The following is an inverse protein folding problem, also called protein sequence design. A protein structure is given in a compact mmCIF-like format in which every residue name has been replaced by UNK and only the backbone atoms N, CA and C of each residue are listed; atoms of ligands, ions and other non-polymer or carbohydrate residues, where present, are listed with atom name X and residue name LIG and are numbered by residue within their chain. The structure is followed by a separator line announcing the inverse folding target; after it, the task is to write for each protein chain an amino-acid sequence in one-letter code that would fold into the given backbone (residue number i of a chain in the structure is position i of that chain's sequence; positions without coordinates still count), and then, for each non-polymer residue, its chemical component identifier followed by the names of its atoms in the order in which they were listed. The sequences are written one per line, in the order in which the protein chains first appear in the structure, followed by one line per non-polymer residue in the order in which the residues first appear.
data_IF_395231906334
#
_entry.id   IF_395231906334
#
_cell.length_a   1.000
_cell.length_b   1.000
_cell.length_c   1.000
_cell.angle_alpha   90.00
_cell.angle_beta   90.00
_cell.angle_gamma   90.00
#
_symmetry.space_group_name_H-M   'P 1'
#
loop_
_entity.id
_entity.type
_entity.pdbx_description
1 polymer ?
#
# COMPACT_ATOMS: atom_id res chain seq x y z
N UNK A 1 6.16 -18.43 -30.25
CA UNK A 1 7.36 -18.40 -29.37
C UNK A 1 7.52 -16.70 -29.52
N UNK A 2 7.73 -16.13 -30.92
CA UNK A 2 7.91 -14.66 -30.64
C UNK A 2 6.35 -13.84 -29.99
N UNK A 3 5.46 -14.36 -30.77
CA UNK A 3 4.18 -13.63 -29.80
C UNK A 3 3.97 -13.64 -28.17
N UNK A 4 4.25 -14.25 -27.72
CA UNK A 4 4.76 -14.59 -26.27
C UNK A 4 5.44 -13.49 -25.47
N UNK A 5 6.62 -13.36 -26.07
CA UNK A 5 7.71 -12.67 -25.96
C UNK A 5 7.23 -10.95 -25.74
N UNK A 6 6.82 -10.62 -27.19
CA UNK A 6 6.15 -9.28 -26.87
C UNK A 6 5.35 -9.31 -26.23
N UNK A 7 4.59 -10.28 -26.19
CA UNK A 7 3.27 -9.71 -25.18
C UNK A 7 3.80 -9.48 -23.78
N UNK A 8 4.68 -10.12 -22.88
CA UNK A 8 5.38 -9.96 -21.48
C UNK A 8 6.04 -8.82 -21.48
N UNK A 9 6.71 -7.54 -22.74
CA UNK A 9 7.21 -6.71 -22.62
C UNK A 9 5.47 -5.50 -22.38
N UNK A 10 5.18 -5.83 -23.17
CA UNK A 10 3.88 -5.20 -23.62
C UNK A 10 3.10 -4.82 -22.26
N UNK A 11 2.95 -6.28 -21.39
CA UNK A 11 2.65 -6.43 -19.86
C UNK A 11 3.28 -5.55 -18.80
N UNK A 12 4.58 -5.07 -19.26
CA UNK A 12 5.25 -4.50 -18.43
C UNK A 12 5.53 -3.17 -18.01
N UNK A 13 4.81 -2.34 -19.11
CA UNK A 13 4.25 -1.38 -19.58
C UNK A 13 2.90 -0.82 -18.69
N UNK A 14 1.84 -2.23 -18.92
CA UNK A 14 0.87 -1.96 -18.65
C UNK A 14 0.69 -2.53 -16.72
N UNK A 15 2.08 -2.71 -15.98
CA UNK A 15 2.52 -2.49 -15.25
C UNK A 15 2.58 -1.36 -13.92
N UNK A 16 3.74 -0.86 -14.61
CA UNK A 16 3.32 0.32 -14.07
C UNK A 16 2.39 1.56 -14.30
N UNK A 17 1.12 1.16 -15.56
CA UNK A 17 0.26 2.29 -15.67
C UNK A 17 -0.76 1.37 -15.00
N UNK A 18 -0.76 0.36 -14.28
CA UNK A 18 -1.93 -0.21 -13.16
C UNK A 18 -1.45 0.13 -11.99
N UNK A 19 -0.20 -0.06 -11.82
CA UNK A 19 0.50 0.71 -10.23
C UNK A 19 0.13 2.58 -10.41
N UNK A 20 0.06 3.14 -11.43
CA UNK A 20 0.32 4.50 -11.22
C UNK A 20 -1.58 5.03 -11.38
N UNK A 21 -2.19 4.03 -11.74
CA UNK A 21 -4.01 4.67 -11.82
C UNK A 21 -4.03 4.44 -10.38
N UNK A 22 -3.44 3.21 -9.77
CA UNK A 22 -4.53 3.21 -7.91
C UNK A 22 -3.33 4.38 -7.19
N UNK A 23 -2.74 4.58 -7.43
CA UNK A 23 -1.59 5.71 -6.93
C UNK A 23 -2.42 7.23 -7.34
N UNK A 24 -2.91 7.14 -8.33
CA UNK A 24 -3.62 8.53 -8.90
C UNK A 24 -4.80 8.71 -8.27
N UNK A 25 -5.46 7.43 -7.63
CA UNK A 25 -6.61 8.01 -6.91
C UNK A 25 -6.63 8.45 -6.25
N UNK A 26 -5.11 8.31 -4.72
CA UNK A 26 -5.07 9.25 -3.85
C UNK A 26 -4.34 10.09 -4.21
N UNK A 27 -3.99 10.57 -5.17
CA UNK A 27 -3.04 11.94 -5.23
C UNK A 27 -1.72 11.55 -5.13
N UNK A 28 -1.25 10.38 -4.64
CA UNK A 28 0.10 9.66 -4.45
C UNK A 28 1.40 9.86 -5.57
N UNK A 29 0.55 9.71 -6.70
CA UNK A 29 1.53 9.54 -8.04
C UNK A 29 2.32 10.67 -8.11
N UNK A 30 3.64 10.54 -8.10
CA UNK A 30 4.62 11.83 -8.26
C UNK A 30 4.46 12.53 -9.87
N UNK A 31 4.21 12.06 -10.77
CA UNK A 31 5.14 12.91 -12.26
C UNK A 31 3.56 13.53 -12.62
N UNK A 32 2.51 13.53 -11.92
CA UNK A 32 1.73 13.99 -12.82
C UNK A 32 0.61 14.92 -11.58
N UNK A 33 1.21 16.52 -11.27
CA UNK A 33 0.79 16.92 -10.22
C UNK A 33 0.02 17.90 -10.57
N UNK A 34 -1.56 17.26 -11.15
CA UNK A 34 -2.09 18.23 -11.16
C UNK A 34 -2.89 19.17 -9.53
N UNK A 35 -3.53 20.12 -9.54
CA UNK A 35 -3.80 21.27 -8.28
C UNK A 35 -4.94 20.26 -7.68
N UNK A 36 -5.83 19.73 -8.58
CA UNK A 36 -6.67 18.55 -8.06
C UNK A 36 -6.07 17.29 -7.24
N UNK A 37 -5.09 16.96 -7.70
CA UNK A 37 -4.13 15.48 -7.25
C UNK A 37 -3.60 16.13 -5.92
N UNK A 38 -3.32 17.13 -5.52
CA UNK A 38 -2.41 17.72 -4.70
C UNK A 38 -4.01 18.16 -3.37
N UNK A 39 -4.53 18.53 -3.80
CA UNK A 39 -5.58 18.75 -3.16
C UNK A 39 -6.57 17.43 -2.56
N UNK A 40 -6.52 16.64 -3.21
CA UNK A 40 -7.29 15.18 -3.17
C UNK A 40 -5.91 14.64 -1.98
N UNK A 41 -4.67 14.52 -2.47
CA UNK A 41 -3.41 14.24 -1.38
C UNK A 41 -3.57 14.87 -0.13
N UNK A 42 -3.63 16.22 -0.21
CA UNK A 42 -3.72 16.90 1.40
C UNK A 42 -4.96 15.90 2.05
N UNK A 43 -6.06 16.46 1.53
CA UNK A 43 -7.24 15.86 2.01
C UNK A 43 -6.78 14.24 3.23
N UNK A 44 -6.41 13.49 2.25
CA UNK A 44 -6.59 11.58 2.41
C UNK A 44 -5.30 11.85 3.73
N UNK A 45 -4.20 12.80 3.21
CA UNK A 45 -3.16 12.56 4.08
C UNK A 45 -3.38 13.49 5.76
N UNK A 46 -4.44 14.40 5.60
CA UNK A 46 -4.86 14.91 6.87
C UNK A 46 -5.68 13.65 7.92
N UNK A 47 -6.48 13.29 6.84
CA UNK A 47 -7.31 12.12 7.37
C UNK A 47 -6.72 11.40 8.07
N UNK A 48 -5.65 10.79 7.40
CA UNK A 48 -4.30 9.68 8.12
C UNK A 48 -3.77 9.65 9.10
N UNK A 49 -3.29 11.44 9.12
CA UNK A 49 -2.57 11.87 10.38
C UNK A 49 -3.77 12.01 11.81
N UNK A 50 -4.62 12.04 11.60
CA UNK A 50 -5.67 12.24 12.68
C UNK A 50 -5.95 10.86 13.00
N UNK A 51 -5.96 10.15 12.28
CA UNK A 51 -6.12 8.35 12.73
C UNK A 51 -4.71 7.69 13.20
N UNK A 52 -3.49 8.27 12.90
CA UNK A 52 -2.41 7.72 13.34
C UNK A 52 -2.21 8.45 15.18
N UNK A 53 -3.16 9.70 15.05
CA UNK A 53 -3.11 10.38 16.21
C UNK A 53 -3.60 9.94 17.29
N UNK A 54 -5.19 9.30 17.29
CA UNK A 54 -5.73 8.50 17.74
C UNK A 54 -5.05 7.35 18.30
N UNK A 55 -4.78 6.35 17.35
CA UNK A 55 -3.39 5.10 17.70
C UNK A 55 -2.66 5.68 19.26
N UNK A 56 -1.81 6.70 18.53
CA UNK A 56 -0.72 7.39 19.44
C UNK A 56 -1.78 7.43 20.92
N UNK A 57 -2.60 8.49 20.79
CA UNK A 57 -3.66 8.24 21.83
C UNK A 57 -3.82 6.98 22.91
N UNK A 58 -4.30 6.20 22.22
CA UNK A 58 -4.56 4.51 22.72
C UNK A 58 -3.24 4.15 23.03
N UNK A 59 -1.93 4.14 22.27
CA UNK A 59 -0.83 3.84 22.69
C UNK A 59 -0.49 4.18 24.36
N UNK A 60 -0.73 5.62 24.33
CA UNK A 60 -0.63 6.30 25.69
C UNK A 60 -1.64 5.31 26.81
N UNK A 61 -2.82 6.05 26.68
CA UNK A 61 -3.83 5.06 27.44
C UNK A 61 -3.29 3.69 28.08
N UNK A 62 -3.41 2.55 27.03
CA UNK A 62 -2.53 1.41 27.63
C UNK A 62 -1.74 1.54 28.74
N UNK A 63 -0.94 2.07 28.88
CA UNK A 63 0.52 2.77 29.01
C UNK A 63 0.55 1.95 30.64
N UNK A 64 1.29 1.06 31.15
CA UNK A 64 1.48 -0.15 32.34
C UNK A 64 0.96 -1.49 31.75
N UNK A 65 0.30 -2.10 30.82
CA UNK A 65 0.39 -3.16 30.46
C UNK A 65 1.08 -2.96 29.34
N UNK A 66 1.82 -3.94 29.34
CA UNK A 66 3.20 -4.18 28.63
C UNK A 66 2.33 -5.09 27.12
N UNK A 67 1.26 -6.36 27.27
CA UNK A 67 1.29 -6.73 26.22
C UNK A 67 0.56 -5.72 25.20
N UNK A 68 -0.55 -5.10 25.96
CA UNK A 68 -1.38 -4.26 24.81
C UNK A 68 -0.06 -2.91 24.57
N UNK A 69 0.80 -2.55 25.23
CA UNK A 69 1.39 -1.77 24.59
C UNK A 69 2.74 -2.03 23.25
N UNK A 70 2.98 -3.27 23.58
CA UNK A 70 3.58 -4.07 22.50
C UNK A 70 2.88 -3.80 21.24
N UNK A 71 1.89 -4.45 21.14
CA UNK A 71 0.58 -4.91 20.21
C UNK A 71 0.24 -3.52 19.28
N UNK A 72 -0.44 -2.44 20.31
CA UNK A 72 -0.69 -0.67 19.79
C UNK A 72 0.69 -0.47 19.02
N UNK A 73 1.97 -0.29 19.92
CA UNK A 73 3.06 0.22 19.60
C UNK A 73 3.50 -0.12 17.94
N UNK A 74 3.57 -1.94 17.90
CA UNK A 74 3.73 -1.94 16.20
C UNK A 74 2.29 -1.81 15.60
N UNK A 75 1.45 -2.10 15.57
CA UNK A 75 0.26 -1.17 14.90
C UNK A 75 1.03 0.35 14.58
N UNK A 76 0.92 1.06 15.46
CA UNK A 76 0.97 2.70 14.89
C UNK A 76 2.60 2.90 14.15
N UNK A 77 3.38 1.85 14.69
CA UNK A 77 4.94 2.03 13.98
C UNK A 77 4.64 1.85 12.55
N UNK A 78 3.99 0.54 12.22
CA UNK A 78 3.58 -0.09 10.68
C UNK A 78 3.15 1.29 10.41
N UNK A 79 1.80 2.25 10.76
CA UNK A 79 0.77 3.10 9.75
C UNK A 79 1.67 4.10 9.83
N UNK A 80 2.88 4.44 10.83
CA UNK A 80 4.03 5.77 10.62
C UNK A 80 4.51 5.45 9.29
N UNK A 81 5.32 4.30 9.46
CA UNK A 81 6.26 3.60 8.19
C UNK A 81 5.12 4.03 6.99
N UNK A 82 4.39 3.68 6.75
CA UNK A 82 3.09 3.89 5.41
C UNK A 82 3.29 5.05 5.03
N UNK A 83 2.57 6.20 6.37
CA UNK A 83 1.97 7.65 5.88
C UNK A 83 3.96 8.54 5.34
N UNK A 84 5.39 7.91 6.01
CA UNK A 84 6.09 8.45 5.85
C UNK A 84 6.42 8.32 4.12
N UNK A 85 6.44 7.35 3.88
CA UNK A 85 6.53 6.45 2.62
C UNK A 85 5.63 6.89 1.73
N UNK A 86 4.11 7.00 1.80
CA UNK A 86 3.74 8.29 0.90
C UNK A 86 4.28 9.35 0.56
N UNK A 87 4.58 10.59 1.56
CA UNK A 87 5.44 11.21 1.57
C UNK A 87 6.41 11.81 0.52
N UNK A 88 7.21 10.57 0.88
CA UNK A 88 8.73 10.30 0.16
C UNK A 88 8.42 9.96 -1.07
N UNK A 89 7.47 9.19 -1.45
CA UNK A 89 6.74 8.66 -2.91
C UNK A 89 5.90 10.43 -3.57
N UNK A 90 5.46 11.03 -2.98
CA UNK A 90 4.74 12.06 -3.56
C UNK A 90 6.08 13.36 -3.81
N UNK A 91 7.20 13.27 -3.00
CA UNK A 91 7.57 14.73 -2.66
C UNK A 91 9.28 14.55 -3.14
N UNK A 92 9.52 13.45 -2.83
CA UNK A 92 10.51 13.25 -3.14
C UNK A 92 11.20 12.93 -4.91
N UNK A 93 12.30 14.44 -5.54
CA UNK A 93 12.44 13.83 -6.60
C UNK A 93 13.42 13.30 -7.15
N UNK A 94 14.04 12.48 -6.22
CA UNK A 94 14.71 11.13 -7.25
C UNK A 94 14.23 10.29 -7.30
N UNK A 95 13.17 9.68 -6.71
CA UNK A 95 12.15 8.79 -6.88
C UNK A 95 11.19 9.29 -8.26
N UNK A 96 10.80 10.25 -8.57
CA UNK A 96 10.23 10.98 -9.67
C UNK A 96 10.92 10.73 -10.65
N UNK A 97 12.11 11.39 -11.05
CA UNK A 97 13.60 11.39 -11.56
C UNK A 97 13.76 9.89 -12.24
N UNK A 98 13.55 9.00 -10.83
CA UNK A 98 13.79 7.13 -10.98
C UNK A 98 12.71 6.52 -12.24
N UNK A 99 11.29 7.56 -12.07
CA UNK A 99 9.95 6.44 -12.54
C UNK A 99 9.78 7.15 -13.98
N UNK A 100 10.69 8.09 -13.71
CA UNK A 100 10.54 9.22 -15.55
C UNK A 100 11.58 8.34 -16.33
N UNK A 101 12.77 8.48 -15.73
CA UNK A 101 13.63 7.68 -16.52
C UNK A 101 13.60 6.30 -17.02
N UNK A 102 12.68 5.96 -15.71
CA UNK A 102 12.94 4.25 -16.15
C UNK A 102 11.50 4.11 -17.60
N UNK A 103 10.50 4.68 -17.06
CA UNK A 103 9.57 4.86 -18.46
C UNK A 103 10.42 5.31 -19.73
N UNK A 104 10.95 6.18 -19.83
CA UNK A 104 11.60 6.67 -21.12
C UNK A 104 12.37 5.56 -21.51
N UNK A 105 13.05 5.11 -20.51
CA UNK A 105 14.34 3.83 -21.41
C UNK A 105 13.84 2.92 -21.84
N UNK A 106 12.41 2.49 -21.59
CA UNK A 106 11.55 1.11 -21.67
C UNK A 106 10.74 0.99 -23.61
N UNK A 107 11.54 2.47 -23.58
CA UNK A 107 10.80 2.84 -25.07
C UNK A 107 12.02 2.57 -26.12
N UNK A 108 13.50 2.61 -25.72
CA UNK A 108 14.68 2.70 -26.31
C UNK A 108 15.25 1.08 -26.78
N UNK A 109 14.96 0.25 -26.04
CA UNK A 109 15.26 -1.30 -26.86
C UNK A 109 14.78 -1.92 -28.23
N UNK A 110 15.43 -1.61 -29.05
CA UNK A 110 15.63 -1.85 -30.11
C UNK A 110 15.66 -3.43 -30.94
N UNK A 111 16.60 -3.81 -30.47
CA UNK A 111 17.73 -5.23 -30.75
C UNK A 111 16.98 -6.41 -29.92
N UNK A 112 17.24 -7.65 -30.70
CA UNK A 112 17.06 -8.85 -30.46
C UNK A 112 16.93 -9.46 -29.15
N UNK A 113 18.49 -8.61 -29.09
CA UNK A 113 19.35 -9.50 -27.75
C UNK A 113 18.69 -8.51 -26.57
N UNK A 114 18.85 -6.87 -26.27
CA UNK A 114 18.63 -6.67 -25.88
C UNK A 114 16.97 -6.48 -25.50
N UNK A 115 16.18 -6.99 -25.95
CA UNK A 115 14.35 -7.34 -25.65
C UNK A 115 14.18 -8.71 -24.72
N UNK A 116 15.39 -9.28 -25.16
CA UNK A 116 15.74 -11.32 -24.01
C UNK A 116 16.18 -10.27 -22.98
N UNK A 117 17.05 -9.48 -23.01
CA UNK A 117 17.58 -9.51 -21.28
C UNK A 117 16.70 -7.99 -21.00
N UNK A 118 16.18 -7.51 -20.91
CA UNK A 118 15.18 -6.74 -20.83
C UNK A 118 13.83 -7.79 -20.09
N UNK A 119 13.43 -8.53 -21.13
CA UNK A 119 12.29 -9.28 -20.87
C UNK A 119 12.94 -10.22 -19.09
N UNK A 120 14.30 -10.93 -18.82
CA UNK A 120 14.35 -11.53 -18.24
C UNK A 120 14.33 -10.90 -16.93
N UNK A 121 14.51 -9.56 -16.59
CA UNK A 121 14.66 -8.66 -15.70
C UNK A 121 12.93 -8.34 -14.99
N UNK A 122 12.79 -7.92 -16.37
CA UNK A 122 10.96 -7.42 -16.02
C UNK A 122 9.92 -8.35 -15.96
N UNK A 123 10.16 -9.76 -15.98
CA UNK A 123 9.08 -11.03 -15.70
C UNK A 123 9.36 -11.40 -14.09
N UNK A 124 10.75 -11.28 -13.45
CA UNK A 124 10.60 -10.94 -12.40
C UNK A 124 10.14 -10.09 -11.60
N UNK A 125 9.97 -8.77 -12.21
CA UNK A 125 9.25 -7.54 -11.72
C UNK A 125 7.77 -8.20 -11.56
N UNK A 126 7.39 -8.49 -12.50
CA UNK A 126 6.06 -8.86 -12.82
C UNK A 126 5.21 -10.26 -11.78
N UNK A 127 6.33 -11.08 -11.41
CA UNK A 127 6.40 -12.05 -10.63
C UNK A 127 5.91 -12.14 -8.83
N UNK A 128 7.10 -10.70 -8.67
CA UNK A 128 7.12 -9.91 -7.55
C UNK A 128 5.74 -9.26 -7.36
N UNK A 129 5.19 -8.46 -8.22
CA UNK A 129 4.00 -7.56 -7.88
C UNK A 129 2.64 -8.63 -8.02
N UNK A 130 2.63 -9.75 -9.00
CA UNK A 130 1.17 -10.75 -8.94
C UNK A 130 1.63 -11.12 -7.25
N UNK A 131 2.96 -11.75 -6.81
CA UNK A 131 2.73 -12.10 -5.57
C UNK A 131 2.44 -11.29 -4.32
N UNK A 132 3.03 -9.91 -4.25
CA UNK A 132 3.08 -8.82 -3.54
C UNK A 132 1.53 -8.60 -3.29
N UNK A 133 0.80 -8.43 -4.41
CA UNK A 133 -0.66 -7.35 -4.50
C UNK A 133 -1.44 -8.83 -3.89
N UNK A 134 -1.56 -10.23 -4.41
CA UNK A 134 -1.90 -11.48 -3.25
C UNK A 134 -1.61 -11.33 -1.79
N UNK A 135 -0.16 -11.59 -1.88
CA UNK A 135 -0.20 -11.54 0.06
C UNK A 135 -0.74 -10.27 0.56
N UNK A 136 -0.49 -8.83 -0.33
CA UNK A 136 -1.28 -7.77 0.79
C UNK A 136 -2.72 -7.92 0.75
N UNK A 137 -3.37 -8.53 -0.08
CA UNK A 137 -4.80 -8.86 -0.55
C UNK A 137 -5.22 -10.42 0.85
N UNK A 138 -4.60 -10.99 1.08
CA UNK A 138 -4.88 -11.78 2.39
C UNK A 138 -4.78 -11.51 2.99
N UNK A 139 -3.40 -10.59 3.68
CA UNK A 139 -3.06 -10.08 4.73
C UNK A 139 -4.25 -9.71 5.22
N UNK A 140 -4.57 -8.30 4.59
CA UNK A 140 -5.63 -7.31 4.68
C UNK A 140 -6.93 -7.78 4.76
N UNK A 141 -7.25 -8.58 3.94
CA UNK A 141 -8.30 -9.37 4.46
C UNK A 141 -8.77 -10.42 5.68
N UNK A 142 -7.36 -11.05 6.21
CA UNK A 142 -7.72 -11.79 7.57
C UNK A 142 -7.04 -10.40 9.03
N UNK A 143 -7.03 -9.58 8.49
CA UNK A 143 -6.77 -8.32 9.82
C UNK A 143 -8.22 -8.29 9.76
N UNK A 144 -8.72 -7.50 8.68
CA UNK A 144 -10.13 -6.72 8.35
C UNK A 144 -11.11 -7.64 9.03
N UNK A 145 -11.32 -9.02 8.54
CA UNK A 145 -11.94 -10.15 9.62
C UNK A 145 -11.91 -10.34 10.61
N UNK A 146 -10.82 -10.66 11.26
CA UNK A 146 -10.67 -11.34 12.26
C UNK A 146 -11.40 -10.78 13.62
N UNK A 147 -11.53 -9.66 14.22
CA UNK A 147 -12.65 -8.99 14.86
C UNK A 147 -14.09 -9.62 14.43
N UNK A 148 -14.26 -10.37 13.12
CA UNK A 148 -15.54 -10.53 12.99
C UNK A 148 -15.50 -11.80 13.41
N UNK A 149 -14.20 -12.59 13.16
CA UNK A 149 -14.66 -13.88 13.14
C UNK A 149 -14.67 -14.18 14.78
N UNK A 150 -13.67 -13.72 15.90
CA UNK A 150 -13.72 -13.84 17.20
C UNK A 150 -15.27 -13.39 17.28
N UNK A 151 -16.03 -12.18 16.97
CA UNK A 151 -17.30 -12.27 17.15
C UNK A 151 -18.25 -13.25 17.02
N UNK A 152 -18.37 -13.61 15.87
CA UNK A 152 -19.25 -14.63 15.59
C UNK A 152 -19.06 -16.16 16.62
N UNK A 153 -17.97 -16.50 16.83
CA UNK A 153 -17.86 -17.51 17.62
C UNK A 153 -18.19 -17.43 18.87
N UNK A 154 -17.80 -16.17 19.35
CA UNK A 154 -18.67 -15.53 20.89
C UNK A 154 -20.39 -15.57 20.98
N UNK A 155 -20.84 -15.04 19.71
CA UNK A 155 -22.25 -15.41 19.70
C UNK A 155 -22.52 -16.78 19.78
N UNK A 156 -21.78 -17.58 18.68
CA UNK A 156 -21.84 -19.08 18.95
C UNK A 156 -21.68 -20.20 20.28
N UNK A 157 -21.20 -19.59 20.63
CA UNK A 157 -20.83 -20.04 22.28
C UNK A 157 -22.01 -19.28 23.13
N UNK A 158 -23.22 -18.25 22.88
CA UNK A 158 -24.18 -17.60 23.66
C UNK A 158 -23.37 -16.57 24.64
N UNK A 159 -22.10 -15.89 24.57
CA UNK A 159 -21.34 -15.37 25.32
C UNK A 159 -21.93 -14.03 25.04
N UNK A 160 -21.41 -13.12 25.74
CA UNK A 160 -21.55 -11.14 25.68
C UNK A 160 -20.62 -10.91 24.42
N UNK A 161 -20.98 -11.12 23.47
CA UNK A 161 -20.30 -10.40 22.23
C UNK A 161 -20.02 -8.87 22.66
N UNK A 162 -18.89 -8.69 22.48
CA UNK A 162 -19.04 -7.06 21.63
C UNK A 162 -17.79 -7.05 20.35
N UNK A 163 -18.63 -6.30 19.46
CA UNK A 163 -17.54 -6.35 18.25
C UNK A 163 -17.00 -5.27 18.33
N UNK A 164 -15.55 -5.73 18.47
CA UNK A 164 -14.21 -4.99 18.27
C UNK A 164 -13.72 -4.49 17.24
N UNK A 165 -13.33 -3.50 17.19
CA UNK A 165 -12.74 -2.46 15.81
C UNK A 165 -11.31 -3.59 15.36
N UNK A 166 -10.76 -3.47 14.40
CA UNK A 166 -9.73 -4.14 13.53
C UNK A 166 -8.62 -3.39 13.66
N UNK A 167 -8.55 -1.79 13.95
CA UNK A 167 -7.67 -1.11 14.38
C UNK A 167 -8.28 -0.62 16.44
N UNK A 168 -6.81 -1.16 17.19
CA UNK A 168 -7.13 -0.36 18.22
C UNK A 168 -6.75 1.04 18.51
N UNK A 169 -7.62 1.84 18.36
CA UNK A 169 -7.86 3.22 17.89
C UNK A 169 -8.58 3.70 19.29
N UNK A 170 -8.21 4.43 20.27
CA UNK A 170 -9.31 5.34 21.44
C UNK A 170 -9.74 6.62 20.24
N UNK A 171 -11.43 6.15 20.50
CA UNK A 171 -12.23 7.62 19.97
C UNK A 171 -12.30 8.72 20.96
N UNK A 172 -12.49 9.61 20.59
CA UNK A 172 -12.93 10.86 21.45
C UNK A 172 -14.43 10.42 22.26
N UNK A 173 -14.81 9.96 21.71
CA UNK A 173 -16.20 9.26 21.95
C UNK A 173 -16.50 7.88 22.11
N UNK A 174 -17.47 7.57 22.88
CA UNK A 174 -17.35 6.02 23.51
C UNK A 174 -18.33 5.61 22.59
N UNK A 175 -18.19 4.88 21.56
CA UNK A 175 -18.63 4.49 20.31
C UNK A 175 -18.84 2.97 20.57
N UNK A 176 -18.75 2.51 21.46
CA UNK A 176 -18.78 0.88 22.23
C UNK A 176 -20.77 0.12 22.53
N UNK A 177 -21.06 1.21 22.29
CA UNK A 177 -22.60 0.83 22.66
C UNK A 177 -23.34 1.15 21.93
N UNK A 178 -22.94 1.12 20.18
CA UNK A 178 -23.82 1.19 19.15
C UNK A 178 -23.18 0.82 18.28
N UNK A 179 -23.87 -0.66 17.28
CA UNK A 179 -23.47 -1.66 16.13
C UNK A 179 -23.94 -0.15 15.18
N UNK A 180 -24.43 0.62 14.93
CA UNK A 180 -24.30 1.79 13.92
C UNK A 180 -23.14 2.47 13.76
N UNK A 181 -22.37 3.01 15.08
CA UNK A 181 -21.34 3.30 15.25
C UNK A 181 -19.97 2.40 14.83
N UNK A 182 -19.92 1.61 15.71
CA UNK A 182 -19.33 0.39 14.91
C UNK A 182 -18.46 0.82 13.60
N UNK A 183 -20.01 0.57 12.62
CA UNK A 183 -20.34 0.35 11.23
C UNK A 183 -19.32 1.44 10.89
N UNK A 184 -19.25 2.97 11.17
CA UNK A 184 -19.08 3.86 10.73
C UNK A 184 -17.49 4.34 10.63
N UNK A 185 -16.69 2.99 12.31
CA UNK A 185 -15.56 3.34 12.15
C UNK A 185 -14.57 1.77 11.27
N UNK A 186 -15.32 0.99 11.03
CA UNK A 186 -15.13 -0.10 10.15
C UNK A 186 -15.44 0.55 8.59
N UNK A 187 -16.06 1.42 8.17
CA UNK A 187 -15.94 2.57 6.37
C UNK A 187 -14.43 3.19 7.21
N UNK A 188 -14.44 3.80 7.84
CA UNK A 188 -13.68 4.73 7.85
C UNK A 188 -11.91 4.02 7.55
N UNK A 189 -11.83 2.44 8.22
CA UNK A 189 -10.66 2.12 8.55
C UNK A 189 -10.20 1.32 7.09
N UNK A 190 -11.40 1.27 5.58
CA UNK A 190 -11.25 1.11 4.45
C UNK A 190 -10.21 2.26 3.51
N UNK A 191 -9.99 3.29 4.33
CA UNK A 191 -9.02 4.17 3.69
C UNK A 191 -7.22 3.73 4.38
N UNK A 192 -7.41 3.22 5.67
CA UNK A 192 -6.00 2.72 5.92
C UNK A 192 -5.69 1.17 5.33
N UNK A 193 -6.99 0.50 4.44
CA UNK A 193 -6.57 -0.68 4.22
C UNK A 193 -5.99 -0.15 2.62
N UNK A 194 -6.58 0.77 1.83
CA UNK A 194 -6.46 1.57 0.66
C UNK A 194 -5.07 1.73 0.84
N UNK A 195 -4.37 2.45 2.23
CA UNK A 195 -2.79 2.99 2.68
C UNK A 195 -2.00 1.83 2.34
N UNK A 196 -2.36 0.58 2.93
CA UNK A 196 -1.38 -0.26 2.91
C UNK A 196 -1.28 -0.71 1.97
N UNK A 197 -2.46 -0.88 0.62
CA UNK A 197 -2.38 -1.20 -0.89
C UNK A 197 -1.57 -0.47 -1.20
N UNK A 198 -1.63 0.88 -1.18
CA UNK A 198 -0.57 2.15 -2.01
C UNK A 198 0.82 1.57 -1.22
N UNK A 199 1.33 1.27 -0.29
CA UNK A 199 2.40 1.16 0.57
C UNK A 199 3.02 -0.21 0.27
N UNK A 200 2.32 -1.02 -0.72
CA UNK A 200 2.70 -2.27 -1.19
C UNK A 200 3.08 -2.13 -3.05
N UNK A 201 2.26 -1.32 -3.36
CA UNK A 201 2.28 -0.18 -4.78
C UNK A 201 3.82 0.58 -4.66
N UNK A 202 4.37 0.81 -4.13
CA UNK A 202 5.44 1.38 -3.84
C UNK A 202 6.80 0.67 -3.89
N UNK A 203 6.75 -0.11 -3.06
CA UNK A 203 7.90 -1.22 -3.49
C UNK A 203 7.98 -2.01 -4.98
N UNK A 204 6.66 -1.84 -5.32
CA UNK A 204 6.30 -2.13 -7.00
C UNK A 204 7.30 -1.58 -7.78
N UNK A 205 6.78 -0.47 -7.72
CA UNK A 205 7.50 0.93 -8.28
C UNK A 205 8.70 0.87 -8.48
N UNK A 206 9.59 0.93 -6.74
CA UNK A 206 11.03 0.81 -7.21
C UNK A 206 11.92 -0.79 -7.59
N UNK A 207 11.19 -1.74 -7.35
CA UNK A 207 11.62 -3.21 -7.65
C UNK A 207 11.26 -2.61 -9.31
N UNK A 208 10.28 -2.02 -10.21
CA UNK A 208 10.69 -2.05 -11.35
C UNK A 208 11.73 -1.44 -11.72
N UNK A 209 11.71 -0.26 -11.36
CA UNK A 209 13.00 1.34 -11.39
C UNK A 209 14.27 0.18 -11.05
N UNK A 210 14.77 -0.54 -10.36
CA UNK A 210 15.67 -1.25 -9.78
C UNK A 210 15.93 -2.26 -10.56
N UNK A 211 15.08 -3.00 -11.38
CA UNK A 211 15.50 -4.34 -12.26
C UNK A 211 15.76 -3.51 -13.96
N UNK A 212 15.04 -2.24 -14.75
CA UNK A 212 15.40 -1.59 -15.17
C UNK A 212 16.75 -1.07 -15.33
N UNK A 213 17.55 -0.86 -14.01
CA UNK A 213 18.48 -0.04 -13.83
C UNK A 213 19.97 -1.25 -14.05
N UNK A 214 19.11 -2.70 -13.45
CA UNK A 214 19.98 -3.95 -13.84
C UNK A 214 20.21 -4.31 -14.87
N UNK A 215 18.77 -4.15 -15.75
CA UNK A 215 18.87 -4.69 -16.86
C UNK A 215 19.69 -3.54 -17.67
N UNK A 216 19.45 -2.29 -17.56
CA UNK A 216 21.21 -1.43 -18.50
C UNK A 216 22.32 -1.76 -17.95
N UNK A 217 22.61 -1.92 -17.11
CA UNK A 217 23.96 -2.33 -16.47
C UNK A 217 24.35 -3.69 -16.93
N UNK A 218 23.69 -4.66 -17.43
CA UNK A 218 23.68 -6.01 -18.10
C UNK A 218 23.93 -5.55 -19.53
N UNK A 219 23.44 -4.38 -20.33
CA UNK A 219 23.35 -4.23 -21.44
C UNK A 219 24.67 -3.66 -21.86
N UNK A 220 25.69 -3.12 -20.88
CA UNK A 220 26.67 -2.17 -21.24
C UNK A 220 27.63 -2.97 -20.71
N UNK A 221 27.74 -4.48 -19.95
CA UNK A 221 28.68 -5.19 -19.43
C UNK A 221 29.34 -6.24 -21.08
#
# INVERSE_FOLDING_TARGET
MISNKKMQFENSKILIERVSKILRLGGIWPTNRSISSNIQFTIVMIYYLNFIGMEYWNLISVFGNLDLMILNLMESLLHTIIFIRMLVMKFNKNVMQVIVDTSENMNIYKTREEKEISMKYHFNASSFYKMSVQFTFFTTLSWYTAPLTNYLVLLMKNETAILTVPCRITTFIDFSSSLQQTICIYIGEIVIVYFSVCYVLTYNVINIAVSNVCCQLNLFS
#
